data_IF_388472453260
#
_entry.id   IF_388472453260
#
_cell.length_a   1.000
_cell.length_b   1.000
_cell.length_c   1.000
_cell.angle_alpha   90.00
_cell.angle_beta   90.00
_cell.angle_gamma   90.00
#
_symmetry.space_group_name_H-M   'P 1'
#
loop_
_entity.id
_entity.type
_entity.pdbx_description
1 polymer ?
#
# COMPACT_ATOMS: atom_id res chain seq x y z
N UNK A 1 -0.07 0.25 22.28
CA UNK A 1 -1.35 -0.23 23.02
C UNK A 1 -2.52 -0.25 22.04
N UNK A 2 -3.90 -1.13 22.25
CA UNK A 2 -4.36 -1.77 21.30
C UNK A 2 -5.54 -0.53 21.20
N UNK A 3 -5.26 0.76 20.69
CA UNK A 3 -6.13 1.90 21.36
C UNK A 3 -5.58 2.60 19.97
N UNK A 4 -3.88 2.76 20.12
CA UNK A 4 -3.18 3.40 19.34
C UNK A 4 -2.99 2.22 17.91
N UNK A 5 -3.10 0.77 18.13
CA UNK A 5 -3.25 0.26 16.54
C UNK A 5 -4.56 0.27 16.12
N UNK A 6 -5.46 0.47 16.30
CA UNK A 6 -6.97 0.67 15.85
C UNK A 6 -6.63 2.07 14.89
N UNK A 7 -6.14 3.01 16.07
CA UNK A 7 -6.16 4.50 15.55
C UNK A 7 -4.98 4.61 13.60
N UNK A 8 -3.97 3.82 13.99
CA UNK A 8 -3.16 3.45 12.73
C UNK A 8 -3.64 2.69 11.43
N UNK A 9 -4.51 1.86 12.10
CA UNK A 9 -5.60 1.13 11.03
C UNK A 9 -6.52 1.89 10.57
N UNK A 10 -7.33 3.03 11.46
CA UNK A 10 -8.10 3.65 10.38
C UNK A 10 -7.28 4.57 9.44
N UNK A 11 -6.18 5.49 9.95
CA UNK A 11 -5.30 6.18 9.61
C UNK A 11 -5.16 6.10 7.92
N UNK A 12 -4.47 4.81 7.00
CA UNK A 12 -3.74 4.42 5.95
C UNK A 12 -5.17 4.70 4.95
N UNK A 13 -6.57 4.55 5.14
CA UNK A 13 -7.29 4.87 4.32
C UNK A 13 -7.98 6.33 4.83
N UNK A 14 -7.87 6.91 5.39
CA UNK A 14 -8.33 8.27 5.65
C UNK A 14 -8.40 9.63 4.17
N UNK A 15 -7.75 9.13 3.58
CA UNK A 15 -8.28 10.17 2.25
C UNK A 15 -8.81 9.19 1.16
N UNK A 16 -9.59 8.15 1.29
CA UNK A 16 -9.91 7.09 0.31
C UNK A 16 -11.43 7.52 -0.20
N UNK A 17 -11.92 8.14 0.62
CA UNK A 17 -13.55 8.46 0.49
C UNK A 17 -13.17 10.18 -0.41
N UNK A 18 -12.29 10.50 -0.58
CA UNK A 18 -12.25 11.57 -1.50
C UNK A 18 -12.57 11.48 -2.55
N UNK A 19 -13.18 12.48 -3.82
CA UNK A 19 -13.71 12.02 -4.97
C UNK A 19 -12.06 11.91 -6.17
N UNK A 20 -11.61 11.47 -7.26
CA UNK A 20 -10.49 11.67 -8.25
C UNK A 20 -10.01 12.92 -8.35
N UNK A 21 -10.93 13.55 -8.31
CA UNK A 21 -10.64 15.09 -8.59
C UNK A 21 -9.95 15.79 -7.97
N UNK A 22 -10.60 16.06 -6.39
CA UNK A 22 -10.48 16.43 -5.38
C UNK A 22 -8.97 15.66 -4.87
N UNK A 23 -8.85 14.38 -4.55
CA UNK A 23 -7.54 13.97 -4.78
C UNK A 23 -6.52 14.31 -5.14
N UNK A 24 -6.37 14.96 -6.69
CA UNK A 24 -5.56 15.57 -7.32
C UNK A 24 -5.33 17.07 -6.98
N UNK A 25 -6.53 17.87 -6.89
CA UNK A 25 -6.03 19.29 -6.83
C UNK A 25 -5.83 19.60 -5.32
N UNK A 26 -6.09 18.44 -3.95
CA UNK A 26 -5.33 18.06 -3.02
C UNK A 26 -3.90 18.12 -3.06
N UNK A 27 -3.31 17.07 -3.61
CA UNK A 27 -2.16 16.76 -4.17
C UNK A 27 -1.34 18.34 -4.97
N UNK A 28 -1.70 18.76 -5.48
CA UNK A 28 -0.93 19.60 -5.75
C UNK A 28 -1.06 21.18 -5.26
N UNK A 29 -2.19 21.29 -4.39
CA UNK A 29 -2.42 22.31 -3.38
C UNK A 29 -1.14 22.36 -2.48
N UNK A 30 -0.91 20.65 -1.90
CA UNK A 30 0.01 20.52 -0.76
C UNK A 30 1.18 20.56 -1.28
N UNK A 31 1.60 20.49 -2.44
CA UNK A 31 2.96 20.41 -3.20
C UNK A 31 3.39 18.86 -3.16
N UNK A 32 2.91 17.47 -3.24
CA UNK A 32 2.96 16.34 -3.30
C UNK A 32 2.85 15.71 -5.11
N UNK A 33 4.13 15.77 -5.46
CA UNK A 33 4.38 14.37 -6.73
C UNK A 33 3.51 14.02 -6.84
N UNK A 34 2.83 13.99 -7.95
CA UNK A 34 2.01 13.06 -8.73
C UNK A 34 2.64 12.72 -10.17
N UNK A 35 2.53 10.99 -10.11
CA UNK A 35 3.24 10.45 -10.78
C UNK A 35 2.21 10.57 -12.13
N UNK A 36 2.72 10.04 -13.49
CA UNK A 36 2.02 9.55 -14.24
C UNK A 36 0.69 8.40 -14.07
N UNK A 37 1.12 7.75 -13.43
CA UNK A 37 0.29 6.40 -13.53
C UNK A 37 -0.50 6.88 -12.35
N UNK A 38 -0.47 7.61 -11.44
CA UNK A 38 -1.27 8.11 -9.98
C UNK A 38 -2.60 9.25 -10.92
N UNK A 39 -1.88 10.06 -11.86
CA UNK A 39 -2.92 11.18 -12.99
C UNK A 39 -3.69 9.94 -13.53
N UNK A 40 -3.63 8.91 -13.72
CA UNK A 40 -4.02 8.11 -14.98
C UNK A 40 -5.01 7.26 -13.50
N UNK A 41 -4.64 6.97 -12.62
CA UNK A 41 -5.64 6.25 -11.87
C UNK A 41 -5.35 6.94 -10.30
N UNK A 42 -6.29 7.97 -10.12
CA UNK A 42 -6.29 8.78 -8.86
C UNK A 42 -6.41 7.95 -7.72
N UNK A 43 -7.01 6.78 -7.69
CA UNK A 43 -7.21 6.12 -6.34
C UNK A 43 -5.98 6.12 -6.09
N UNK A 44 -4.97 5.95 -6.16
CA UNK A 44 -3.85 5.57 -5.74
C UNK A 44 -3.12 6.28 -4.68
N UNK A 45 -3.65 7.93 -4.96
CA UNK A 45 -3.16 9.07 -4.35
C UNK A 45 -3.74 9.50 -2.58
N UNK A 46 -4.96 8.12 -2.63
CA UNK A 46 -4.64 8.35 -1.00
C UNK A 46 -4.36 7.89 0.07
N UNK A 47 -3.17 7.20 -0.48
CA UNK A 47 -2.14 6.54 0.12
C UNK A 47 -1.21 7.76 0.94
N UNK A 48 -0.68 8.49 -0.61
CA UNK A 48 -0.04 9.95 -0.40
C UNK A 48 -0.45 10.80 0.63
N UNK A 49 -2.06 11.08 0.15
CA UNK A 49 -2.57 12.52 0.85
C UNK A 49 -2.73 11.52 2.33
N UNK A 50 -3.53 10.58 2.33
CA UNK A 50 -3.82 10.17 3.94
C UNK A 50 -2.06 10.40 4.75
N UNK A 51 -0.90 9.65 4.30
CA UNK A 51 0.13 10.45 4.83
C UNK A 51 0.27 11.50 5.19
N UNK A 52 0.16 12.57 4.34
CA UNK A 52 0.05 13.82 4.81
C UNK A 52 -0.48 14.28 5.48
N UNK A 53 -1.97 13.70 5.42
CA UNK A 53 -3.00 14.45 6.96
C UNK A 53 -2.19 13.67 8.25
N UNK A 54 -1.91 12.28 8.20
CA UNK A 54 -1.42 11.64 9.12
C UNK A 54 -0.71 12.44 10.21
N UNK A 55 0.47 13.22 9.56
CA UNK A 55 0.93 14.37 9.37
C UNK A 55 0.83 15.50 10.05
N UNK A 56 0.02 16.81 9.11
CA UNK A 56 -0.17 17.72 8.87
C UNK A 56 -2.03 18.04 10.28
N UNK A 57 -3.14 17.21 10.06
CA UNK A 57 -4.08 17.42 10.67
C UNK A 57 -3.89 16.18 11.90
N UNK A 58 -3.15 15.42 11.81
CA UNK A 58 -3.24 14.29 13.36
C UNK A 58 -1.78 14.31 14.20
N UNK A 59 -1.48 15.20 13.84
CA UNK A 59 0.08 15.16 14.28
C UNK A 59 0.91 13.79 14.38
N UNK A 60 1.29 13.49 13.58
CA UNK A 60 1.91 11.44 13.46
C UNK A 60 3.13 12.10 13.03
N UNK A 61 4.05 12.31 14.37
CA UNK A 61 5.27 12.52 13.43
C UNK A 61 6.40 11.46 13.30
N UNK A 62 6.16 9.73 14.41
CA UNK A 62 6.55 9.05 13.80
C UNK A 62 6.58 8.71 12.33
N UNK A 63 7.59 8.44 11.77
CA UNK A 63 8.08 8.02 10.57
C UNK A 63 7.89 6.89 9.81
N UNK A 64 7.71 5.76 10.51
CA UNK A 64 7.55 4.52 10.15
C UNK A 64 6.12 3.75 9.82
N UNK A 65 5.34 4.83 10.95
CA UNK A 65 3.88 4.71 10.70
C UNK A 65 3.51 6.05 9.21
N UNK A 66 3.72 6.80 8.93
CA UNK A 66 3.90 7.75 7.95
C UNK A 66 4.45 6.84 6.43
N UNK A 67 5.34 5.96 6.75
CA UNK A 67 5.53 5.28 6.04
C UNK A 67 4.63 4.06 5.71
N UNK A 68 4.23 3.77 6.51
CA UNK A 68 3.40 2.52 6.61
C UNK A 68 1.93 2.92 5.77
N UNK A 69 1.79 4.17 6.00
CA UNK A 69 0.47 4.52 5.69
C UNK A 69 0.62 5.16 3.92
N UNK A 70 1.91 5.44 3.26
CA UNK A 70 2.49 6.08 2.08
C UNK A 70 2.39 4.92 1.43
N UNK A 71 3.39 3.81 1.57
CA UNK A 71 2.95 2.63 0.73
C UNK A 71 2.56 1.42 1.16
N UNK A 72 1.55 1.64 1.49
CA UNK A 72 0.37 0.66 2.03
C UNK A 72 -0.48 -0.13 0.81
N UNK A 73 -0.25 0.40 -0.37
CA UNK A 73 -0.92 0.18 -1.61
C UNK A 73 0.28 -0.35 -2.53
N UNK A 74 1.60 0.03 -2.59
CA UNK A 74 2.85 -0.74 -3.49
C UNK A 74 3.50 -1.20 -2.82
N UNK A 75 3.95 -0.86 -1.73
CA UNK A 75 5.19 -1.19 -0.95
C UNK A 75 6.21 -0.68 -1.63
N UNK A 76 7.16 -0.68 -0.84
CA UNK A 76 8.57 -0.31 -1.34
C UNK A 76 9.87 -1.45 -1.02
N UNK A 77 10.73 -1.08 -1.76
CA UNK A 77 12.13 -2.55 -1.04
C UNK A 77 12.26 -1.78 0.58
N UNK A 78 12.96 -3.17 1.00
CA UNK A 78 13.55 -3.04 2.63
C UNK A 78 12.18 -2.78 3.41
N UNK A 79 11.09 -2.50 2.85
CA UNK A 79 9.93 -2.25 4.35
C UNK A 79 9.98 -2.81 5.70
N UNK A 80 9.76 -2.12 6.77
CA UNK A 80 9.61 -2.20 7.96
C UNK A 80 9.05 -3.31 8.24
N UNK A 81 9.03 -3.62 9.36
CA UNK A 81 7.85 -4.73 9.84
C UNK A 81 6.47 -4.37 10.02
N UNK A 82 6.16 -2.94 10.13
CA UNK A 82 4.95 -2.28 10.60
C UNK A 82 4.33 -1.81 9.05
N UNK A 83 5.24 -1.33 8.15
CA UNK A 83 5.12 -1.67 6.55
C UNK A 83 4.16 -2.76 6.25
N UNK A 84 5.07 -3.58 6.30
CA UNK A 84 4.56 -5.20 5.73
C UNK A 84 3.10 -5.54 6.40
N UNK A 85 3.53 -5.33 7.45
CA UNK A 85 2.08 -5.72 8.51
C UNK A 85 0.62 -4.52 7.76
N UNK A 86 0.81 -3.59 7.43
CA UNK A 86 -0.19 -2.59 7.63
C UNK A 86 -0.53 -3.31 5.86
N UNK A 87 0.57 -3.52 4.90
CA UNK A 87 0.53 -3.78 3.45
C UNK A 87 -0.51 -5.18 3.45
N UNK A 88 0.16 -6.12 4.00
CA UNK A 88 -0.74 -7.71 4.17
C UNK A 88 -2.15 -7.32 4.43
N UNK A 89 -2.12 -6.49 5.94
CA UNK A 89 -3.48 -6.84 6.53
C UNK A 89 -4.49 -6.36 5.83
N UNK A 90 -4.21 -5.07 4.56
CA UNK A 90 -4.92 -4.12 4.05
C UNK A 90 -5.51 -5.33 2.67
N UNK A 91 -4.61 -6.14 2.11
CA UNK A 91 -5.07 -7.38 1.34
C UNK A 91 -5.89 -7.83 1.60
N UNK A 92 -5.53 -8.78 2.86
CA UNK A 92 -6.19 -10.21 3.52
C UNK A 92 -7.26 -9.61 4.05
N UNK A 93 -7.90 -8.61 3.99
CA UNK A 93 -9.41 -8.14 4.75
C UNK A 93 -10.18 -9.06 4.50
N UNK A 94 -10.97 -9.75 5.88
CA UNK A 94 -12.08 -10.89 5.69
C UNK A 94 -13.05 -10.18 4.85
N UNK A 95 -13.82 -8.85 4.89
CA UNK A 95 -14.79 -8.12 3.58
C UNK A 95 -14.41 -7.98 3.10
N UNK A 96 -13.17 -8.36 2.03
CA UNK A 96 -12.74 -7.80 1.00
C UNK A 96 -13.39 -8.87 0.01
N UNK A 97 -13.63 -8.69 -1.69
CA UNK A 97 -14.07 -9.91 -2.24
C UNK A 97 -13.32 -10.97 -2.59
N UNK A 98 -13.81 -12.32 -2.52
CA UNK A 98 -12.12 -13.20 -2.66
C UNK A 98 -11.55 -12.91 -3.63
N UNK A 99 -9.61 -12.85 -3.21
CA UNK A 99 -8.80 -12.69 -4.42
C UNK A 99 -8.02 -14.20 -4.53
N UNK A 100 -7.95 -14.40 -5.77
CA UNK A 100 -6.44 -15.32 -5.94
C UNK A 100 -6.05 -15.59 -4.92
N UNK A 101 -5.91 -17.21 -4.55
CA UNK A 101 -4.53 -17.57 -3.17
C UNK A 101 -4.67 -16.62 -2.09
N UNK A 102 -5.67 -16.49 -1.90
CA UNK A 102 -6.18 -15.39 -0.56
C UNK A 102 -6.20 -16.49 0.88
N UNK A 103 -6.07 -17.71 0.90
CA UNK A 103 -5.89 -18.41 2.12
C UNK A 103 -4.59 -18.76 1.95
N UNK A 104 -3.95 -19.24 0.71
CA UNK A 104 -2.12 -19.45 1.02
C UNK A 104 -1.71 -18.22 1.72
N UNK A 105 -1.92 -16.77 0.94
CA UNK A 105 -1.51 -15.72 1.52
C UNK A 105 -1.60 -15.36 2.97
N UNK A 106 -2.77 -15.31 3.43
CA UNK A 106 -2.84 -16.06 5.20
C UNK A 106 -1.89 -16.26 5.64
N UNK A 107 -2.40 -17.68 5.17
CA UNK A 107 -0.80 -18.53 5.91
C UNK A 107 0.04 -18.59 5.94
N UNK A 108 0.51 -17.44 4.76
CA UNK A 108 1.83 -17.48 4.58
C UNK A 108 1.95 -15.86 5.33
N UNK A 109 1.10 -15.16 5.74
CA UNK A 109 1.09 -13.76 6.41
C UNK A 109 1.36 -14.05 7.90
N UNK A 110 1.13 -15.21 8.69
CA UNK A 110 1.90 -15.33 9.92
C UNK A 110 3.37 -16.86 10.26
N UNK A 111 3.59 -16.53 8.78
CA UNK A 111 5.01 -17.87 8.79
C UNK A 111 6.10 -17.02 8.20
N UNK A 112 5.71 -16.23 7.10
CA UNK A 112 6.76 -15.98 6.61
C UNK A 112 6.09 -14.16 5.90
N UNK A 113 6.22 -13.47 6.55
CA UNK A 113 5.72 -12.08 5.79
C UNK A 113 6.02 -11.70 4.33
N UNK A 114 7.42 -11.30 4.52
CA UNK A 114 8.22 -11.32 2.84
C UNK A 114 7.85 -11.87 2.03
N UNK A 115 7.41 -13.54 2.14
CA UNK A 115 6.88 -14.63 1.34
C UNK A 115 5.59 -13.77 1.25
N UNK A 116 4.54 -13.58 1.96
CA UNK A 116 3.15 -13.07 1.64
C UNK A 116 3.23 -11.39 1.40
N UNK A 117 3.92 -10.65 1.04
CA UNK A 117 4.34 -9.68 0.27
C UNK A 117 5.05 -10.47 -1.56
N UNK A 118 5.75 -11.10 -1.42
CA UNK A 118 5.86 -10.99 -2.73
C UNK A 118 4.66 -11.86 -3.69
N UNK A 119 3.86 -12.66 -2.79
CA UNK A 119 2.80 -13.65 -3.07
C UNK A 119 1.90 -12.38 -3.44
N UNK A 120 1.37 -11.43 -3.17
CA UNK A 120 0.63 -9.89 -3.12
C UNK A 120 0.90 -9.50 -4.06
N UNK A 121 2.26 -9.08 -4.24
CA UNK A 121 3.16 -8.09 -5.45
C UNK A 121 2.66 -8.89 -7.24
N UNK A 122 3.26 -10.10 -6.89
CA UNK A 122 2.61 -11.18 -7.91
C UNK A 122 0.80 -11.06 -8.71
N UNK A 123 0.47 -11.37 -8.09
CA UNK A 123 -0.92 -11.39 -7.93
C UNK A 123 -1.35 -9.72 -8.34
N UNK A 124 -0.92 -8.65 -7.59
CA UNK A 124 -1.96 -7.83 -8.54
C UNK A 124 -1.12 -6.97 -9.90
N UNK A 125 0.53 -7.38 -10.26
CA UNK A 125 0.97 -7.19 -11.09
C UNK A 125 0.52 -8.09 -12.10
N UNK A 126 0.36 -9.20 -11.65
CA UNK A 126 -0.32 -10.12 -12.96
C UNK A 126 -1.99 -9.53 -13.87
N UNK A 127 -2.56 -9.12 -12.70
CA UNK A 127 -3.49 -8.49 -12.74
C UNK A 127 -3.68 -7.17 -13.88
N UNK A 128 -2.90 -6.77 -13.25
CA UNK A 128 -2.66 -5.12 -14.02
C UNK A 128 -2.24 -5.67 -15.20
N UNK A 129 -1.13 -6.40 -15.56
CA UNK A 129 -0.82 -7.29 -16.96
C UNK A 129 -2.03 -7.68 -17.91
N UNK A 130 -2.86 -8.27 -17.29
CA UNK A 130 -4.20 -8.66 -18.17
C UNK A 130 -4.84 -7.92 -18.86
N UNK A 131 -4.56 -6.59 -19.47
CA UNK A 131 -5.18 -5.54 -19.41
C UNK A 131 -6.54 -4.53 -19.46
N UNK A 132 -6.68 -4.80 -18.09
CA UNK A 132 -7.99 -4.06 -17.94
C UNK A 132 -7.58 -2.64 -17.31
N UNK A 133 -6.49 -2.45 -16.94
CA UNK A 133 -6.75 -0.92 -16.34
C UNK A 133 -4.75 -0.78 -16.15
N UNK A 134 -4.45 0.47 -17.31
CA UNK A 134 -3.31 1.02 -16.78
C UNK A 134 -2.10 0.74 -16.38
N UNK A 135 -0.79 1.66 -16.90
CA UNK A 135 0.05 1.13 -16.28
C UNK A 135 0.76 0.76 -15.12
N UNK A 136 1.48 0.12 -15.05
CA UNK A 136 2.07 -0.64 -13.10
C UNK A 136 2.95 0.71 -13.02
N UNK A 137 2.61 0.88 -11.66
CA UNK A 137 3.13 1.81 -10.72
C UNK A 137 4.86 1.01 -10.60
N UNK A 138 5.62 1.90 -10.94
CA UNK A 138 7.49 1.33 -10.87
C UNK A 138 7.52 0.72 -9.39
N UNK A 139 7.16 1.60 -8.27
CA UNK A 139 7.21 1.00 -6.96
C UNK A 139 6.74 -0.08 -6.58
N UNK A 140 5.72 -0.60 -7.44
CA UNK A 140 5.04 -2.05 -6.73
C UNK A 140 5.95 -2.93 -7.74
N UNK A 141 6.93 -3.08 -8.69
CA UNK A 141 7.10 -3.52 -9.76
C UNK A 141 8.77 -3.37 -8.88
N UNK A 142 9.10 -2.40 -8.62
CA UNK A 142 10.81 -2.60 -7.87
C UNK A 142 10.73 -3.29 -6.47
N UNK A 143 9.46 -3.56 -5.86
CA UNK A 143 9.03 -4.12 -4.63
C UNK A 143 8.71 -5.43 -5.44
N UNK A 144 8.52 -5.96 -5.81
CA UNK A 144 8.40 -6.96 -6.42
C UNK A 144 9.49 -7.86 -6.35
N UNK A 145 10.35 -6.83 -7.02
CA UNK A 145 11.95 -7.15 -7.44
C UNK A 145 12.46 -7.65 -5.91
N UNK A 146 12.51 -6.60 -5.39
CA UNK A 146 13.32 -7.18 -4.03
C UNK A 146 12.67 -8.04 -3.00
N UNK A 147 11.61 -8.42 -2.82
CA UNK A 147 10.85 -9.62 -2.21
C UNK A 147 11.03 -11.17 -2.74
N UNK A 148 10.82 -11.25 -3.83
CA UNK A 148 11.41 -11.92 -4.93
C UNK A 148 13.08 -12.72 -4.58
N UNK A 149 13.75 -11.31 -4.72
CA UNK A 149 15.21 -11.48 -5.04
C UNK A 149 15.98 -11.97 -3.45
N UNK A 150 15.14 -11.93 -2.24
CA UNK A 150 15.51 -12.59 -0.66
C UNK A 150 15.14 -14.06 -0.95
N UNK A 151 14.14 -14.21 -1.74
CA UNK A 151 13.62 -15.86 -1.75
C UNK A 151 14.82 -16.30 -2.81
N UNK A 152 15.79 -16.12 -3.69
CA UNK A 152 16.88 -16.50 -4.64
C UNK A 152 17.80 -16.96 -4.01
N UNK A 153 17.71 -16.60 -2.20
CA UNK A 153 19.24 -16.94 -1.89
C UNK A 153 19.78 -17.86 -0.51
N UNK A 154 18.49 -18.86 -0.80
CA UNK A 154 18.98 -20.61 -0.63
C UNK A 154 19.20 -21.57 -1.46
#
# INVERSE_FOLDING_TARGET
SAASDVYKRQLHDCAKCLPADEKIARCKKHGLPISQVEFANPELLHAKLGAYYAREKYGVDDEDIRSAIEFHTTGRPAMSLLEKIVFVADYIEPNRKPLPEIDEIRNEAFSDIDASVAHILKNTLTYLDSGSCGDTDEMSVRTYKYYTSLNSED
#
